data_IF_790558622890
#
_entry.id   IF_790558622890
#
_cell.length_a   1.000
_cell.length_b   1.000
_cell.length_c   1.000
_cell.angle_alpha   90.00
_cell.angle_beta   90.00
_cell.angle_gamma   90.00
#
_symmetry.space_group_name_H-M   'P 1'
#
loop_
_entity.id
_entity.type
_entity.pdbx_description
1 polymer ?
#
# COMPACT_ATOMS: atom_id res chain seq x y z
N UNK A 1 -1.00 4.08 10.75
CA UNK A 1 -0.11 4.01 9.87
C UNK A 1 1.55 4.19 9.94
N UNK A 2 2.38 3.56 9.58
CA UNK A 2 3.66 4.24 9.96
C UNK A 2 4.57 4.38 8.50
N UNK A 3 5.18 5.84 8.52
CA UNK A 3 6.34 5.99 7.05
C UNK A 3 7.46 6.16 7.84
N UNK A 4 8.24 5.31 6.93
CA UNK A 4 10.03 5.30 7.78
C UNK A 4 10.93 4.78 6.76
N UNK A 5 12.46 5.04 6.87
CA UNK A 5 13.04 4.18 5.83
C UNK A 5 13.14 2.87 6.69
N UNK A 6 13.32 1.56 5.42
CA UNK A 6 13.61 0.42 5.30
C UNK A 6 14.71 0.04 6.84
N UNK A 7 15.69 1.09 6.55
CA UNK A 7 17.00 0.58 7.84
C UNK A 7 16.25 0.67 9.40
N UNK A 8 15.55 1.25 9.22
CA UNK A 8 14.33 1.61 10.95
C UNK A 8 14.01 0.36 11.12
N UNK A 9 13.10 -0.33 10.24
CA UNK A 9 12.70 -1.64 10.81
C UNK A 9 12.66 -2.61 12.09
N UNK A 10 13.91 -2.34 12.54
CA UNK A 10 14.39 -3.25 14.32
C UNK A 10 13.75 -2.18 14.89
N UNK A 11 13.56 -0.72 14.77
CA UNK A 11 13.13 -0.15 16.14
C UNK A 11 11.48 -0.44 16.42
N UNK A 12 10.77 -1.34 15.54
CA UNK A 12 9.62 -1.26 15.78
C UNK A 12 9.11 -2.52 16.35
N UNK A 13 8.29 -2.66 17.50
CA UNK A 13 8.08 -3.68 18.09
C UNK A 13 6.45 -4.18 17.90
N UNK A 14 6.48 -4.94 16.43
CA UNK A 14 5.49 -5.32 15.57
C UNK A 14 5.16 -6.71 16.24
N UNK A 15 3.90 -7.27 15.95
CA UNK A 15 3.54 -8.82 15.07
C UNK A 15 4.71 -9.30 14.62
N UNK A 16 5.11 -10.72 14.55
CA UNK A 16 6.13 -11.53 13.73
C UNK A 16 5.52 -11.11 12.45
N UNK A 17 4.24 -11.21 12.08
CA UNK A 17 3.95 -11.84 10.46
C UNK A 17 4.42 -10.06 9.81
N UNK A 18 4.37 -8.85 10.78
CA UNK A 18 4.61 -7.72 10.16
C UNK A 18 6.17 -7.74 10.35
N UNK A 19 6.58 -8.39 11.31
CA UNK A 19 8.07 -8.43 11.32
C UNK A 19 8.86 -8.86 10.13
N UNK A 20 8.34 -10.18 9.67
CA UNK A 20 8.43 -10.96 8.61
C UNK A 20 8.35 -10.21 7.32
N UNK A 21 7.22 -9.37 7.15
CA UNK A 21 7.10 -8.67 6.01
C UNK A 21 8.08 -7.28 5.75
N UNK A 22 8.54 -6.56 6.92
CA UNK A 22 8.98 -5.51 6.95
C UNK A 22 10.48 -6.09 5.98
N UNK A 23 10.87 -6.98 6.95
CA UNK A 23 12.30 -7.69 6.53
C UNK A 23 12.55 -8.11 4.89
N UNK A 24 10.83 -8.58 4.47
CA UNK A 24 11.07 -9.09 3.29
C UNK A 24 11.43 -8.12 2.11
N UNK A 25 10.70 -6.54 2.74
CA UNK A 25 10.44 -5.59 2.23
C UNK A 25 12.10 -4.80 2.21
N UNK A 26 12.74 -5.14 3.28
CA UNK A 26 14.25 -4.53 3.06
C UNK A 26 15.21 -5.28 2.43
N UNK A 27 14.94 -6.49 2.22
CA UNK A 27 16.27 -7.31 1.66
C UNK A 27 16.19 -7.87 0.44
N UNK A 28 14.47 -7.80 -0.24
CA UNK A 28 13.98 -8.85 -1.61
C UNK A 28 14.77 -7.94 -2.50
N UNK A 29 15.04 -8.66 -3.76
CA UNK A 29 15.22 -8.10 -5.18
C UNK A 29 13.99 -8.16 -5.86
N UNK A 30 13.29 -7.11 -5.67
CA UNK A 30 12.16 -6.99 -6.20
C UNK A 30 12.17 -7.59 -7.72
N UNK A 31 13.51 -7.34 -8.70
CA UNK A 31 13.36 -7.12 -10.23
C UNK A 31 13.50 -8.75 -10.58
N UNK A 32 14.01 -9.81 -9.69
CA UNK A 32 13.95 -10.80 -9.44
C UNK A 32 12.17 -11.68 -9.87
N UNK A 33 11.22 -10.88 -9.59
CA UNK A 33 9.41 -11.38 -9.01
C UNK A 33 9.41 -10.80 -10.80
N UNK A 34 8.34 -11.92 -11.24
CA UNK A 34 7.44 -11.96 -12.15
C UNK A 34 6.18 -10.74 -11.69
N UNK A 35 5.07 -9.98 -12.82
CA UNK A 35 4.09 -9.50 -12.35
C UNK A 35 2.92 -10.60 -11.83
N UNK A 36 2.51 -10.30 -10.82
CA UNK A 36 1.77 -10.86 -10.21
C UNK A 36 1.44 -11.26 -8.73
N UNK A 37 0.93 -12.35 -7.76
CA UNK A 37 0.64 -12.53 -6.30
C UNK A 37 1.90 -13.65 -6.12
N UNK A 38 2.64 -13.02 -5.22
CA UNK A 38 3.57 -14.38 -4.78
C UNK A 38 3.76 -14.77 -3.17
N UNK A 39 2.60 -15.52 -2.47
CA UNK A 39 2.32 -16.23 -1.87
C UNK A 39 3.77 -16.68 -1.10
N UNK A 40 4.02 -16.30 0.22
CA UNK A 40 5.14 -16.66 1.05
C UNK A 40 4.90 -17.47 2.19
N UNK A 41 3.73 -17.27 2.61
CA UNK A 41 2.75 -18.44 3.68
C UNK A 41 1.32 -17.59 3.65
N UNK A 42 0.81 -18.25 4.79
CA UNK A 42 -0.38 -17.90 4.56
C UNK A 42 -0.95 -16.71 5.18
N UNK A 43 0.23 -16.10 5.40
CA UNK A 43 -0.16 -14.37 6.37
C UNK A 43 0.42 -13.63 5.19
N UNK A 44 1.14 -13.86 3.99
CA UNK A 44 2.16 -12.76 3.87
C UNK A 44 2.22 -13.65 2.28
N UNK A 45 1.55 -12.00 1.13
CA UNK A 45 1.84 -12.14 0.03
C UNK A 45 2.42 -10.66 -0.50
N UNK A 46 3.37 -10.80 -1.42
CA UNK A 46 3.90 -10.12 -2.49
C UNK A 46 3.50 -9.75 -3.41
N UNK A 47 2.76 -8.89 -3.93
CA UNK A 47 2.07 -8.43 -5.53
C UNK A 47 3.23 -7.36 -5.66
N UNK A 48 3.44 -7.80 -7.19
CA UNK A 48 4.35 -6.94 -8.13
C UNK A 48 3.43 -6.25 -9.42
N UNK A 49 3.03 -5.61 -9.64
CA UNK A 49 2.42 -4.66 -10.42
C UNK A 49 2.48 -3.52 -11.58
N UNK A 50 2.29 -3.68 -12.56
CA UNK A 50 2.50 -2.42 -13.17
C UNK A 50 0.97 -1.56 -12.99
N UNK A 51 1.00 -0.30 -12.32
CA UNK A 51 0.17 0.60 -12.18
C UNK A 51 0.29 1.72 -12.82
N UNK A 52 -1.11 2.17 -13.03
CA UNK A 52 -1.88 3.43 -14.17
C UNK A 52 -2.39 4.49 -12.91
N UNK A 53 -2.24 5.29 -12.41
CA UNK A 53 -3.21 5.75 -11.66
C UNK A 53 -4.32 6.67 -12.33
N UNK A 54 -5.32 6.48 -11.83
CA UNK A 54 -6.50 7.04 -12.08
C UNK A 54 -6.65 8.57 -11.46
N UNK A 55 -6.22 9.41 -12.11
CA UNK A 55 -5.86 11.05 -11.51
C UNK A 55 -7.02 11.41 -11.15
N UNK A 56 -8.28 11.32 -11.92
CA UNK A 56 -9.26 12.36 -12.03
C UNK A 56 -10.70 11.52 -11.46
N UNK A 57 -10.18 10.67 -10.34
CA UNK A 57 -11.42 9.75 -9.31
C UNK A 57 -10.52 10.03 -8.14
N UNK A 58 -11.60 10.44 -7.32
CA UNK A 58 -11.60 11.00 -6.02
C UNK A 58 -12.20 9.79 -5.19
N UNK A 59 -11.55 8.23 -4.97
CA UNK A 59 -11.07 7.28 -4.33
C UNK A 59 -10.21 6.82 -3.91
N UNK A 60 -10.36 6.48 -2.84
CA UNK A 60 -9.32 5.48 -2.01
C UNK A 60 -9.71 4.09 -1.66
N UNK A 61 -8.42 3.02 -1.66
CA UNK A 61 -8.31 1.35 -1.31
C UNK A 61 -8.48 1.80 0.34
N UNK A 62 -9.42 0.92 0.94
CA UNK A 62 -9.14 -0.07 2.22
C UNK A 62 -9.23 -1.39 2.67
N UNK A 63 -8.93 -1.57 3.61
CA UNK A 63 -8.73 -3.30 3.71
C UNK A 63 -9.32 -2.82 5.29
N UNK A 64 -9.91 -4.29 5.55
CA UNK A 64 -10.62 -4.88 6.81
C UNK A 64 -9.78 -5.88 7.53
N UNK A 65 -8.90 -6.58 6.76
CA UNK A 65 -8.09 -7.45 7.43
C UNK A 65 -6.88 -7.95 7.33
N UNK A 66 -6.53 -6.83 5.98
CA UNK A 66 -4.99 -6.68 5.48
C UNK A 66 -4.16 -5.48 5.63
N UNK A 67 -3.24 -5.20 6.40
CA UNK A 67 -2.12 -4.41 6.43
C UNK A 67 -1.72 -4.55 4.59
N UNK A 68 -1.64 -3.25 4.06
CA UNK A 68 -0.54 -3.12 2.87
C UNK A 68 0.84 -2.36 3.39
N UNK A 69 2.04 -2.82 3.01
CA UNK A 69 2.84 -2.68 3.16
C UNK A 69 3.41 -1.73 1.92
N UNK A 70 3.40 -0.51 1.54
CA UNK A 70 3.75 0.00 0.18
C UNK A 70 5.42 0.62 0.34
N UNK A 71 6.12 -0.49 -0.60
CA UNK A 71 7.95 -0.50 -0.72
C UNK A 71 8.25 1.04 -1.95
N UNK A 72 8.84 1.20 -1.86
CA UNK A 72 9.88 1.99 -2.74
C UNK A 72 10.25 1.10 -3.65
N UNK A 73 9.46 0.76 -5.14
CA UNK A 73 10.36 0.53 -6.23
C UNK A 73 11.03 1.58 -7.47
N UNK A 74 10.33 2.11 -8.09
CA UNK A 74 10.21 2.83 -8.92
C UNK A 74 9.29 4.46 -8.94
N UNK A 75 9.96 5.79 -9.75
CA UNK A 75 9.40 6.31 -9.89
C UNK A 75 9.15 7.45 -8.71
N UNK A 76 8.60 8.31 -8.77
CA UNK A 76 8.08 9.25 -8.00
C UNK A 76 5.85 9.10 -7.26
N UNK A 77 6.37 8.11 -6.43
CA UNK A 77 4.91 7.57 -6.01
C UNK A 77 4.68 8.30 -4.31
N UNK A 78 3.39 8.82 -4.38
CA UNK A 78 2.67 10.22 -3.66
C UNK A 78 1.54 8.98 -3.44
N UNK A 79 1.38 8.92 -1.70
CA UNK A 79 0.17 7.85 -1.12
C UNK A 79 -0.14 9.28 -0.37
N UNK A 80 -1.96 9.38 -0.90
CA UNK A 80 -2.61 10.30 -0.14
C UNK A 80 -3.04 9.58 1.01
N UNK A 81 -3.61 9.66 2.20
CA UNK A 81 -3.99 9.19 3.25
C UNK A 81 -4.94 9.36 4.32
N UNK A 82 -6.41 8.73 4.65
CA UNK A 82 -6.58 9.01 5.81
C UNK A 82 -7.04 8.32 7.19
N UNK A 83 -5.92 8.06 8.02
CA UNK A 83 -6.02 7.03 9.06
C UNK A 83 -7.44 6.78 9.75
N UNK A 84 -8.75 7.86 9.90
CA UNK A 84 -9.91 7.67 10.29
C UNK A 84 -10.74 8.10 9.21
N UNK A 85 -10.86 7.54 8.51
CA UNK A 85 -12.12 7.61 7.00
C UNK A 85 -13.38 7.85 7.89
N UNK A 86 -14.02 9.00 7.11
CA UNK A 86 -15.56 9.26 7.66
C UNK A 86 -16.51 9.17 6.49
N UNK A 87 -16.72 7.59 6.32
CA UNK A 87 -17.77 7.04 5.06
C UNK A 87 -19.11 6.43 5.70
N UNK A 88 -20.03 6.50 4.59
CA UNK A 88 -21.14 5.91 4.36
C UNK A 88 -21.43 4.59 3.78
N UNK A 89 -22.46 3.76 3.89
CA UNK A 89 -22.39 2.68 2.72
C UNK A 89 -22.63 3.39 1.51
N UNK A 90 -23.51 4.41 1.24
CA UNK A 90 -23.29 5.16 0.05
C UNK A 90 -22.04 5.53 -0.67
N UNK A 91 -20.96 5.46 0.51
CA UNK A 91 -19.65 6.05 -0.23
C UNK A 91 -19.02 5.24 -1.23
N UNK A 92 -19.47 4.03 -0.71
CA UNK A 92 -18.81 2.83 -0.99
C UNK A 92 -18.69 2.41 -2.57
N UNK A 93 -17.93 2.97 -3.51
CA UNK A 93 -17.64 2.03 -4.76
C UNK A 93 -18.17 0.83 -5.12
N UNK A 94 -17.44 0.26 -4.62
CA UNK A 94 -17.36 -0.87 -4.82
C UNK A 94 -16.58 -1.93 -4.24
N UNK A 95 -16.74 -3.80 -3.75
CA UNK A 95 -16.21 -4.28 -2.81
C UNK A 95 -15.94 -5.50 -3.33
N UNK A 96 -14.46 -6.18 -2.91
CA UNK A 96 -14.23 -7.57 -3.45
C UNK A 96 -13.80 -7.65 -1.84
N UNK A 97 -14.87 -8.44 -1.34
CA UNK A 97 -14.15 -9.56 -0.21
C UNK A 97 -13.10 -10.76 -0.16
N UNK A 98 -12.94 -11.38 -1.20
CA UNK A 98 -12.17 -12.22 -1.22
C UNK A 98 -10.69 -11.48 -1.75
N UNK A 99 -10.50 -10.85 -1.88
CA UNK A 99 -9.71 -9.74 -2.23
C UNK A 99 -9.43 -8.84 -0.59
N UNK A 100 -10.57 -8.52 0.05
CA UNK A 100 -10.03 -7.59 1.07
C UNK A 100 -9.92 -6.16 0.86
N UNK A 101 -10.90 -5.50 -0.36
CA UNK A 101 -10.42 -4.38 -0.75
C UNK A 101 -11.87 -3.51 -0.88
N UNK A 102 -11.61 -2.45 -0.52
CA UNK A 102 -13.05 -1.58 -0.60
C UNK A 102 -12.40 -0.41 -1.40
N UNK A 103 -13.36 0.17 -2.34
CA UNK A 103 -12.86 1.29 -3.01
C UNK A 103 -13.91 2.38 -2.36
N UNK A 104 -13.75 3.20 -1.31
CA UNK A 104 -14.19 4.48 -1.33
C UNK A 104 -14.63 5.91 -1.71
N UNK A 105 -15.06 6.30 -1.94
CA UNK A 105 -15.43 7.68 -2.72
C UNK A 105 -14.61 8.34 -1.79
N UNK A 106 -13.90 9.17 -2.09
CA UNK A 106 -13.19 10.01 -0.91
C UNK A 106 -12.91 11.86 -1.15
N UNK A 107 -13.89 12.70 -0.78
CA UNK A 107 -13.71 13.58 -0.96
C UNK A 107 -12.95 14.59 -1.03
N UNK A 108 -11.95 14.32 -0.14
CA UNK A 108 -10.91 15.02 -0.10
C UNK A 108 -9.32 14.24 1.22
N UNK A 109 -8.31 14.27 0.67
CA UNK A 109 -7.34 13.58 1.53
C UNK A 109 -6.58 14.85 2.30
N UNK A 110 -6.38 14.99 3.20
CA UNK A 110 -5.74 15.77 4.62
C UNK A 110 -4.24 15.65 4.77
N UNK A 111 -3.70 14.49 4.16
CA UNK A 111 -2.43 13.64 4.39
C UNK A 111 -1.57 13.20 3.38
N UNK A 112 -0.42 13.56 2.82
CA UNK A 112 0.10 12.82 1.75
C UNK A 112 1.37 12.44 2.15
N UNK A 113 2.06 11.78 1.75
CA UNK A 113 3.78 10.73 1.85
C UNK A 113 4.15 10.72 0.69
N UNK A 114 5.62 10.70 0.38
CA UNK A 114 5.91 10.92 -0.79
C UNK A 114 7.34 9.53 -0.21
N UNK A 115 6.86 8.53 -1.45
CA UNK A 115 7.93 7.02 -1.08
C UNK A 115 9.24 7.57 -1.96
N UNK A 116 10.36 7.50 -1.40
CA UNK A 116 11.55 6.97 -2.12
C UNK A 116 12.36 6.16 -1.38
N UNK A 117 13.46 5.89 -2.29
CA UNK A 117 14.84 4.99 -2.35
C UNK A 117 14.42 4.67 -0.68
N UNK A 118 14.23 3.32 -0.46
CA UNK A 118 14.74 2.82 1.11
C UNK A 118 13.57 3.18 1.84
N UNK A 119 12.52 3.71 1.24
CA UNK A 119 11.47 3.80 2.56
C UNK A 119 10.39 2.80 2.37
N UNK A 120 9.43 3.02 3.17
CA UNK A 120 8.00 2.02 3.15
C UNK A 120 7.14 3.15 3.45
N UNK A 121 5.90 2.63 3.35
CA UNK A 121 4.31 3.21 4.15
C UNK A 121 3.98 1.81 4.40
N UNK A 122 3.24 2.11 5.75
CA UNK A 122 2.27 0.44 5.87
C UNK A 122 1.15 1.12 6.36
N UNK A 123 0.16 0.46 5.95
CA UNK A 123 -1.18 0.55 6.24
C UNK A 123 -1.82 -0.25 7.07
N UNK A 124 -2.95 0.51 8.46
CA UNK A 124 -3.75 -0.67 9.30
C UNK A 124 -4.86 -0.95 8.53
N UNK A 125 -5.38 -1.71 8.55
CA UNK A 125 -7.27 -2.02 8.30
C UNK A 125 -7.72 -1.08 8.81
N UNK A 126 -8.75 -0.81 7.78
CA UNK A 126 -9.24 0.75 8.22
C UNK A 126 -8.70 2.16 8.16
N UNK A 127 -7.72 2.38 7.75
CA UNK A 127 -6.61 3.48 7.04
C UNK A 127 -6.60 3.54 5.14
N UNK A 128 -7.52 4.54 5.18
CA UNK A 128 -7.70 4.51 3.94
C UNK A 128 -6.78 5.59 3.26
N UNK A 129 -6.32 4.96 1.83
CA UNK A 129 -4.89 5.23 1.18
C UNK A 129 -5.37 5.37 -0.36
N UNK A 130 -4.79 6.09 -1.01
CA UNK A 130 -4.31 6.43 -2.41
C UNK A 130 -3.17 6.48 -3.49
N UNK A 131 -3.02 5.74 -4.24
CA UNK A 131 -1.33 5.33 -4.87
C UNK A 131 -1.85 6.91 -5.77
N UNK A 132 -0.68 7.56 -6.07
CA UNK A 132 -0.58 8.32 -6.80
C UNK A 132 0.96 8.41 -7.59
N UNK A 133 1.58 9.13 -8.60
CA UNK A 133 2.37 10.03 -8.70
C UNK A 133 2.69 11.76 -8.99
N UNK A 134 3.52 12.05 -8.40
CA UNK A 134 3.79 13.77 -8.91
C UNK A 134 4.15 14.24 -9.41
N UNK A 135 4.62 13.09 -10.69
CA UNK A 135 4.51 13.76 -12.20
C UNK A 135 3.23 12.86 -12.95
N UNK A 136 2.24 13.64 -13.10
CA UNK A 136 1.07 13.53 -13.73
C UNK A 136 1.31 12.80 -15.39
N UNK A 137 2.44 12.79 -15.76
CA UNK A 137 2.58 12.41 -17.17
C UNK A 137 3.50 10.89 -16.87
N UNK A 138 3.55 10.43 -15.96
CA UNK A 138 3.71 9.33 -15.49
C UNK A 138 2.98 8.09 -15.87
N UNK A 139 3.05 7.24 -16.89
CA UNK A 139 1.42 6.52 -17.58
C UNK A 139 1.51 5.69 -16.81
N UNK A 140 2.88 4.52 -16.64
CA UNK A 140 2.49 3.62 -16.37
C UNK A 140 3.89 3.21 -15.17
N UNK A 141 4.16 2.54 -14.02
CA UNK A 141 4.98 2.44 -12.99
C UNK A 141 4.64 1.20 -12.28
N UNK A 142 5.80 0.57 -12.03
CA UNK A 142 6.20 -0.56 -11.20
C UNK A 142 5.93 -0.30 -10.00
N UNK A 143 4.69 -1.24 -9.15
CA UNK A 143 4.74 -1.18 -7.69
C UNK A 143 4.72 -2.50 -6.93
N UNK A 144 5.23 -2.37 -5.79
CA UNK A 144 5.88 -3.54 -4.80
C UNK A 144 4.34 -3.22 -3.05
N UNK A 145 4.08 -4.07 -3.72
CA UNK A 145 2.74 -3.85 -2.56
C UNK A 145 2.99 -5.45 -1.38
N UNK A 146 3.41 -5.46 -0.12
CA UNK A 146 3.45 -6.28 0.71
C UNK A 146 1.64 -6.78 1.47
N UNK A 147 1.06 -7.68 1.18
CA UNK A 147 -0.07 -7.60 2.39
C UNK A 147 0.59 -8.81 3.04
N UNK A 148 -0.25 -8.27 4.42
CA UNK A 148 -0.11 -9.14 5.64
C UNK A 148 -1.54 -9.31 6.20
N UNK A 149 -1.61 -10.44 6.38
CA UNK A 149 -3.03 -10.47 6.78
C UNK A 149 -2.44 -10.34 8.66
N UNK A 150 -4.11 -9.38 9.13
CA UNK A 150 -3.97 -9.17 9.88
C UNK A 150 -5.28 -9.49 11.39
#
# INVERSE_FOLDING_TARGET
>A
MIFDKLSNIKKYQVNPAIKAALELAANADFDTYEYGIHEFNDDIKLVKRNFSPLFEENYGELHDQHIDIHVYYAGDEVIYFDPQPHYTQTDILSASKPNDVFYIKAPQYHNQIRLSQGTFALFFPGELHKITFANEQLTNKDKIIIKVKY
#
